data_IF_520268047196
#
_entry.id   IF_520268047196
#
_cell.length_a   1.000
_cell.length_b   1.000
_cell.length_c   1.000
_cell.angle_alpha   90.00
_cell.angle_beta   90.00
_cell.angle_gamma   90.00
#
_symmetry.space_group_name_H-M   'P 1'
#
loop_
_entity.id
_entity.type
_entity.pdbx_description
1 polymer ?
#
# COMPACT_ATOMS: atom_id res chain seq x y z
N UNK A 1 -1.02 26.94 8.83
CA UNK A 1 0.21 26.21 8.43
C UNK A 1 1.22 25.79 10.05
N UNK A 2 0.10 25.72 11.14
CA UNK A 2 1.05 25.71 12.49
C UNK A 2 1.04 24.65 13.56
N UNK A 3 0.29 23.46 12.90
CA UNK A 3 -0.66 22.32 13.78
C UNK A 3 0.92 21.10 14.18
N UNK A 4 1.48 21.49 15.19
CA UNK A 4 2.65 20.97 15.71
C UNK A 4 2.49 20.89 17.39
N UNK A 5 2.35 20.08 17.80
CA UNK A 5 2.38 19.69 19.04
C UNK A 5 4.38 19.24 19.58
N UNK A 6 4.59 20.09 20.80
CA UNK A 6 5.96 20.39 21.45
C UNK A 6 5.45 18.99 22.21
N UNK A 7 6.64 17.88 22.42
CA UNK A 7 7.12 17.09 23.23
C UNK A 7 7.63 17.71 24.47
N UNK A 8 7.36 18.18 25.75
CA UNK A 8 7.73 18.73 26.95
C UNK A 8 8.97 18.29 27.41
N UNK A 9 9.05 16.54 27.38
CA UNK A 9 10.28 15.76 27.79
C UNK A 9 10.80 15.40 27.21
N UNK A 10 10.71 15.37 26.01
CA UNK A 10 11.95 15.43 24.86
C UNK A 10 12.52 16.95 23.80
N UNK A 11 12.13 17.52 23.70
CA UNK A 11 11.42 19.21 23.29
C UNK A 11 11.80 18.74 21.47
N UNK A 12 10.94 18.09 21.45
CA UNK A 12 10.92 17.36 19.88
C UNK A 12 9.02 18.26 19.66
N UNK A 13 9.15 18.70 18.38
CA UNK A 13 8.02 19.10 17.68
C UNK A 13 7.84 18.08 16.83
N UNK A 14 6.24 17.78 16.59
CA UNK A 14 5.75 16.63 15.63
C UNK A 14 4.42 17.19 15.58
N UNK A 15 4.21 16.89 13.78
CA UNK A 15 2.81 17.36 13.61
C UNK A 15 1.16 16.92 14.55
N UNK A 16 0.44 17.48 14.08
CA UNK A 16 -0.62 17.04 15.97
C UNK A 16 -1.25 15.85 14.87
N UNK A 17 -1.86 16.34 13.30
CA UNK A 17 -2.53 15.25 12.62
C UNK A 17 -1.50 14.79 11.82
N UNK A 18 -0.59 13.65 12.04
CA UNK A 18 0.00 12.75 11.00
C UNK A 18 -0.41 12.37 10.22
N UNK A 19 -1.46 11.38 10.80
CA UNK A 19 -2.12 10.70 10.29
C UNK A 19 -2.79 10.55 8.53
N UNK A 20 -4.12 12.05 9.19
CA UNK A 20 -4.74 12.86 8.28
C UNK A 20 -3.72 13.67 7.33
N UNK A 21 -2.12 14.32 7.77
CA UNK A 21 -1.75 14.69 6.73
C UNK A 21 -0.74 13.86 5.83
N UNK A 22 -0.45 12.51 6.53
CA UNK A 22 0.17 11.86 5.56
C UNK A 22 -1.20 11.49 4.44
N UNK A 23 -2.26 10.93 4.82
CA UNK A 23 -3.19 10.69 3.81
C UNK A 23 -3.81 11.56 2.66
N UNK A 24 -3.34 12.95 3.26
CA UNK A 24 -4.02 13.70 2.41
C UNK A 24 -2.63 14.31 1.76
N UNK A 25 -0.96 14.31 2.29
CA UNK A 25 -0.10 14.25 1.22
C UNK A 25 -0.18 13.21 0.16
N UNK A 26 -0.64 11.76 0.55
CA UNK A 26 -0.47 10.68 -0.47
C UNK A 26 -1.67 11.18 -1.44
N UNK A 27 -2.83 11.75 -1.10
CA UNK A 27 -3.70 11.70 -2.36
C UNK A 27 -3.19 12.67 -3.31
N UNK A 28 -2.63 14.13 -2.92
CA UNK A 28 -1.68 15.22 -3.56
C UNK A 28 -0.98 14.83 -4.52
N UNK A 29 0.11 13.89 -3.72
CA UNK A 29 1.11 13.39 -4.79
C UNK A 29 0.80 12.34 -5.62
N UNK A 30 -0.14 11.49 -5.83
CA UNK A 30 -0.39 10.45 -6.75
C UNK A 30 -1.99 11.26 -7.24
N UNK A 31 -2.74 12.09 -6.95
CA UNK A 31 -3.41 13.00 -7.61
C UNK A 31 -3.38 12.50 -9.60
N UNK A 32 -2.46 12.89 -10.43
CA UNK A 32 -2.18 12.74 -11.24
C UNK A 32 -2.70 11.31 -12.07
N UNK A 33 -2.54 10.30 -11.03
CA UNK A 33 -2.67 8.44 -11.74
C UNK A 33 -3.94 8.40 -11.02
N UNK A 34 -4.99 9.04 -9.99
CA UNK A 34 -6.32 8.46 -9.29
C UNK A 34 -7.01 8.21 -10.20
N UNK A 35 -7.33 8.94 -11.56
CA UNK A 35 -8.59 9.23 -12.14
C UNK A 35 -7.80 8.37 -13.81
N UNK A 36 -6.70 7.32 -13.64
CA UNK A 36 -6.46 6.65 -14.82
C UNK A 36 -7.19 5.99 -15.46
N UNK A 37 -7.82 5.07 -14.67
CA UNK A 37 -9.07 4.02 -15.14
C UNK A 37 -10.26 4.72 -15.78
N UNK A 38 -10.74 5.99 -15.54
CA UNK A 38 -11.58 7.16 -15.56
C UNK A 38 -11.55 7.42 -17.04
N UNK A 39 -9.51 8.13 -17.62
CA UNK A 39 -9.31 9.42 -18.05
C UNK A 39 -8.69 8.40 -19.36
N UNK A 40 -8.71 6.90 -19.33
CA UNK A 40 -8.39 6.14 -20.18
C UNK A 40 -9.51 4.98 -20.06
N UNK A 41 -10.26 4.96 -20.57
CA UNK A 41 -11.26 3.81 -20.73
C UNK A 41 -10.93 2.71 -21.63
N UNK A 42 -9.57 2.87 -23.01
CA UNK A 42 -9.54 2.06 -23.58
C UNK A 42 -8.88 0.95 -23.07
N UNK A 43 -8.12 1.39 -22.12
CA UNK A 43 -6.93 0.00 -21.59
C UNK A 43 -8.07 -0.44 -20.07
N UNK A 44 -9.31 -0.48 -20.46
CA UNK A 44 -9.87 -1.30 -20.04
C UNK A 44 -9.32 -1.75 -18.54
N UNK A 45 -8.83 -0.57 -18.02
CA UNK A 45 -8.77 -1.29 -16.11
C UNK A 45 -9.94 -0.88 -15.50
N UNK A 46 -10.04 -1.59 -14.59
CA UNK A 46 -11.65 -2.13 -13.82
C UNK A 46 -11.07 -0.74 -12.96
N UNK A 47 -12.31 -0.32 -12.05
CA UNK A 47 -12.85 0.89 -11.28
C UNK A 47 -12.75 0.66 -9.54
N UNK A 48 -11.97 -1.01 -9.46
CA UNK A 48 -12.46 -2.00 -8.49
C UNK A 48 -11.11 -2.43 -8.34
N UNK A 49 -10.76 -2.79 -7.23
CA UNK A 49 -9.11 -3.43 -7.04
C UNK A 49 -9.85 -4.48 -6.63
N UNK A 50 -10.78 -5.48 -6.08
CA UNK A 50 -11.52 -7.14 -6.04
C UNK A 50 -10.29 -8.08 -6.83
N UNK A 51 -9.64 -7.74 -8.04
CA UNK A 51 -8.60 -8.71 -8.33
C UNK A 51 -7.38 -8.78 -8.10
N UNK A 52 -6.81 -7.72 -7.23
CA UNK A 52 -5.62 -7.38 -6.46
C UNK A 52 -5.95 -7.80 -5.43
N UNK A 53 -6.82 -7.31 -4.56
CA UNK A 53 -7.38 -8.03 -3.05
C UNK A 53 -7.38 -9.13 -2.95
N UNK A 54 -8.01 -10.02 -4.06
CA UNK A 54 -8.22 -11.64 -3.96
C UNK A 54 -6.20 -12.68 -4.38
N UNK A 55 -6.08 -11.77 -5.02
CA UNK A 55 -4.59 -12.19 -5.47
C UNK A 55 -3.38 -12.16 -4.20
N UNK A 56 -3.83 -10.89 -3.29
CA UNK A 56 -3.08 -10.40 -2.14
C UNK A 56 -3.63 -11.68 -1.17
N UNK A 57 -4.86 -11.84 -0.78
CA UNK A 57 -5.03 -12.68 -0.08
C UNK A 57 -5.39 -14.27 -0.02
N UNK A 58 -4.71 -14.67 -0.97
CA UNK A 58 -4.15 -16.10 -1.15
C UNK A 58 -2.64 -16.20 -1.29
N UNK A 59 -1.85 -14.88 -1.68
CA UNK A 59 -0.60 -15.00 -1.10
C UNK A 59 -0.19 -14.94 0.24
N UNK A 60 -0.80 -13.71 0.66
CA UNK A 60 -0.81 -13.50 2.58
C UNK A 60 -1.11 -15.01 3.34
N UNK A 61 -2.09 -15.69 2.64
CA UNK A 61 -3.05 -17.56 3.43
C UNK A 61 -1.59 -18.14 2.97
N UNK A 62 -1.31 -18.69 1.95
CA UNK A 62 -0.23 -19.55 1.63
C UNK A 62 1.49 -19.08 2.39
N UNK A 63 1.44 -17.66 2.28
CA UNK A 63 2.66 -17.07 3.12
C UNK A 63 2.76 -17.38 4.74
N UNK A 64 1.27 -17.56 4.94
CA UNK A 64 1.04 -17.02 6.79
C UNK A 64 1.27 -18.97 7.07
N UNK A 65 1.21 -19.40 6.13
CA UNK A 65 1.79 -21.26 7.20
C UNK A 65 2.75 -21.07 6.86
N UNK A 66 3.99 -20.56 6.62
CA UNK A 66 5.49 -20.72 6.75
C UNK A 66 5.91 -19.50 7.09
N UNK A 67 5.51 -18.39 8.32
CA UNK A 67 6.07 -17.99 8.93
C UNK A 67 7.11 -17.67 9.04
N UNK A 68 7.83 -19.06 9.82
CA UNK A 68 9.19 -18.81 9.98
C UNK A 68 10.33 -18.80 8.28
N UNK A 69 10.08 -18.93 7.63
CA UNK A 69 11.06 -18.93 6.62
C UNK A 69 11.99 -17.51 6.16
N UNK A 70 12.90 -17.86 5.43
CA UNK A 70 13.88 -16.92 5.43
C UNK A 70 13.32 -15.35 4.63
N UNK A 71 13.48 -14.30 4.43
CA UNK A 71 13.16 -13.16 3.42
C UNK A 71 13.34 -13.69 2.49
N UNK A 72 14.55 -14.43 1.69
CA UNK A 72 14.85 -15.19 0.66
C UNK A 72 13.91 -16.34 0.28
N UNK A 73 13.73 -17.01 0.83
CA UNK A 73 12.56 -17.61 0.03
C UNK A 73 11.27 -17.21 0.52
N UNK A 74 11.33 -16.64 1.54
CA UNK A 74 9.31 -15.50 0.92
C UNK A 74 9.54 -14.66 -0.50
N UNK A 75 10.40 -14.37 -0.50
CA UNK A 75 10.24 -14.01 -2.20
C UNK A 75 10.33 -14.91 -3.46
N UNK A 76 11.07 -15.60 -3.05
CA UNK A 76 10.84 -17.29 -4.16
C UNK A 76 9.56 -17.38 -3.65
N UNK A 77 9.18 -17.76 -3.17
CA UNK A 77 7.73 -18.34 -3.22
C UNK A 77 6.68 -17.22 -3.60
N UNK A 78 7.21 -15.93 -3.32
CA UNK A 78 5.50 -15.50 -3.49
C UNK A 78 6.01 -14.67 -5.33
N UNK A 79 7.20 -14.84 -6.27
CA UNK A 79 7.46 -15.09 -7.47
C UNK A 79 7.15 -16.24 -7.90
N UNK A 80 7.02 -17.16 -7.15
CA UNK A 80 6.46 -18.84 -7.57
C UNK A 80 5.21 -18.55 -8.07
N UNK A 81 4.21 -18.36 -6.80
CA UNK A 81 2.96 -18.04 -6.36
C UNK A 81 2.03 -16.73 -7.69
N UNK A 82 3.03 -15.95 -7.74
CA UNK A 82 2.48 -15.27 -9.00
C UNK A 82 2.75 -15.91 -10.59
N UNK A 83 3.60 -16.10 -10.79
CA UNK A 83 3.99 -16.79 -11.72
C UNK A 83 3.42 -18.23 -12.26
N UNK A 84 2.66 -18.73 -11.12
CA UNK A 84 1.80 -19.74 -11.39
C UNK A 84 0.22 -19.06 -11.74
N UNK A 85 -0.09 -18.15 -11.43
CA UNK A 85 -1.57 -17.21 -11.80
C UNK A 85 -1.38 -17.12 -13.33
N UNK A 86 -0.32 -16.15 -13.96
CA UNK A 86 -0.65 -15.70 -15.09
C UNK A 86 1.08 -16.49 -15.86
#
# INVERSE_FOLDING_TARGET
MGERSLDLRTGKTSYTHKRLRSAYLSLRRNMPWLWTHYDYPELHIPNTNNALEGVFTDIKTKLRVHSGISKQRRIAMIQELIARRY
#
